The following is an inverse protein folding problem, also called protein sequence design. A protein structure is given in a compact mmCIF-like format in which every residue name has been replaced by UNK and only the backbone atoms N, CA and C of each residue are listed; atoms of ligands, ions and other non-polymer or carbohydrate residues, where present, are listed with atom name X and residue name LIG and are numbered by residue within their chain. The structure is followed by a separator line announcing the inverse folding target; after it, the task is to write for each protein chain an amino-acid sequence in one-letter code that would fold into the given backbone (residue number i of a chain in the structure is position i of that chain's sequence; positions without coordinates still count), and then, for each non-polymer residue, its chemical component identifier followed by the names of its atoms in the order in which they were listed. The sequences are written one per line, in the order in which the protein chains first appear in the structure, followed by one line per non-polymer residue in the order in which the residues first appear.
data_IF_510019713644
#
_entry.id   IF_510019713644
#
_cell.length_a   1.000
_cell.length_b   1.000
_cell.length_c   1.000
_cell.angle_alpha   90.00
_cell.angle_beta   90.00
_cell.angle_gamma   90.00
#
_symmetry.space_group_name_H-M   'P 1'
#
loop_
_entity.id
_entity.type
_entity.pdbx_description
1 polymer ?
#
# COMPACT_ATOMS: atom_id res chain seq x y z
N UNK A 1 16.73 -11.71 13.84
CA UNK A 1 15.38 -11.65 14.55
C UNK A 1 14.40 -11.79 14.99
N UNK A 2 13.05 -10.89 15.78
CA UNK A 2 11.42 -11.36 16.15
C UNK A 2 10.77 -11.55 14.83
N UNK A 3 11.03 -10.44 13.53
CA UNK A 3 10.67 -11.00 12.69
C UNK A 3 10.32 -12.33 11.92
N UNK A 4 11.46 -13.32 12.19
CA UNK A 4 11.36 -14.25 11.23
C UNK A 4 10.99 -15.22 12.53
N UNK A 5 11.28 -14.83 14.01
CA UNK A 5 10.86 -15.95 14.44
C UNK A 5 9.04 -16.01 15.03
N UNK A 6 8.22 -14.62 14.89
CA UNK A 6 7.13 -14.56 13.95
C UNK A 6 6.49 -15.07 13.06
N UNK A 7 7.35 -15.25 11.98
CA UNK A 7 7.06 -16.42 10.99
C UNK A 7 7.20 -17.55 11.53
N UNK A 8 7.87 -18.28 12.24
CA UNK A 8 8.43 -19.44 12.22
C UNK A 8 7.62 -20.72 13.61
N UNK A 9 7.38 -19.41 14.40
CA UNK A 9 7.15 -19.98 15.80
C UNK A 9 6.01 -19.48 16.19
N UNK A 10 5.05 -19.09 15.38
CA UNK A 10 3.19 -18.52 15.02
C UNK A 10 2.45 -19.35 14.45
N UNK A 11 1.53 -20.36 15.05
CA UNK A 11 0.77 -21.13 14.23
C UNK A 11 -0.27 -20.10 13.52
N UNK A 12 -0.15 -19.96 12.36
CA UNK A 12 -0.94 -19.18 11.50
C UNK A 12 -2.10 -19.86 11.30
N UNK A 13 -2.51 -21.31 11.16
CA UNK A 13 -3.55 -21.86 10.73
C UNK A 13 -3.44 -21.97 8.98
N UNK A 14 -4.78 -22.30 8.81
CA UNK A 14 -4.56 -22.07 7.10
C UNK A 14 -5.06 -20.66 6.84
N UNK A 15 -4.31 -20.34 6.32
CA UNK A 15 -4.27 -18.72 5.30
C UNK A 15 -4.16 -18.85 3.86
N UNK A 16 -5.37 -18.34 2.98
CA UNK A 16 -5.16 -17.46 2.18
C UNK A 16 -4.04 -16.92 1.43
N UNK A 17 -3.96 -15.43 2.23
CA UNK A 17 -3.63 -14.13 2.17
C UNK A 17 -3.26 -13.65 3.30
N UNK A 18 -1.94 -13.39 3.58
CA UNK A 18 -1.34 -12.54 4.76
C UNK A 18 -0.76 -11.16 4.27
N UNK A 19 -1.26 -10.52 4.78
CA UNK A 19 -0.55 -8.90 4.60
C UNK A 19 0.27 -8.26 5.90
N UNK A 20 1.12 -7.90 5.55
CA UNK A 20 2.57 -7.31 6.43
C UNK A 20 2.49 -6.20 6.78
N UNK A 21 2.36 -4.87 7.86
CA UNK A 21 2.13 -3.73 7.70
C UNK A 21 2.95 -3.43 8.35
N UNK A 22 4.07 -3.14 7.61
CA UNK A 22 5.62 -2.73 7.71
C UNK A 22 5.44 -1.10 8.15
N UNK A 23 6.70 -0.83 8.90
CA UNK A 23 7.07 0.53 9.32
C UNK A 23 7.33 1.28 7.96
N UNK A 24 7.22 2.81 8.26
CA UNK A 24 7.27 3.70 7.06
C UNK A 24 9.06 3.73 6.85
N UNK A 25 9.19 3.83 5.69
CA UNK A 25 10.64 3.97 5.32
C UNK A 25 11.45 2.46 4.51
N UNK A 26 12.53 2.93 4.30
CA UNK A 26 14.10 1.56 3.94
C UNK A 26 14.05 0.90 4.97
N UNK A 27 14.31 1.00 6.38
CA UNK A 27 14.76 0.22 7.17
C UNK A 27 15.18 -0.98 7.63
N UNK A 28 15.53 -1.34 8.78
CA UNK A 28 15.98 -2.91 8.87
C UNK A 28 14.88 -3.76 8.60
N UNK A 29 13.76 -3.23 9.44
CA UNK A 29 12.41 -4.10 9.51
C UNK A 29 12.00 -4.62 7.95
N UNK A 30 11.68 -3.69 7.16
CA UNK A 30 11.09 -4.28 5.93
C UNK A 30 12.54 -4.62 5.31
N UNK A 31 13.53 -4.56 5.30
CA UNK A 31 14.75 -5.24 4.74
C UNK A 31 14.04 -6.79 5.01
N UNK A 32 14.18 -7.00 6.33
CA UNK A 32 14.52 -8.61 7.37
C UNK A 32 13.02 -9.14 6.59
N UNK A 33 12.15 -8.45 6.54
CA UNK A 33 10.43 -9.11 5.91
C UNK A 33 10.95 -9.35 4.63
N UNK A 34 11.49 -9.09 3.85
CA UNK A 34 11.28 -9.37 2.16
C UNK A 34 12.78 -10.24 2.03
N UNK A 35 13.40 -9.95 2.73
CA UNK A 35 14.72 -11.21 2.78
C UNK A 35 14.21 -12.53 3.30
N UNK A 36 13.63 -12.62 4.50
CA UNK A 36 13.21 -13.51 5.32
C UNK A 36 11.70 -14.23 4.80
N UNK A 37 10.66 -13.51 5.17
CA UNK A 37 9.51 -14.25 4.54
C UNK A 37 9.76 -14.53 2.71
N UNK A 38 8.62 -15.41 2.50
CA UNK A 38 8.29 -15.55 1.47
C UNK A 38 6.65 -14.99 0.58
N UNK A 39 7.44 -13.17 0.69
CA UNK A 39 7.04 -12.21 -0.37
C UNK A 39 6.62 -12.62 -1.20
N UNK A 40 5.05 -12.27 -1.62
CA UNK A 40 4.76 -12.80 -3.11
C UNK A 40 4.38 -11.22 -3.68
N UNK A 41 4.40 -9.97 -3.25
CA UNK A 41 4.46 -8.83 -3.64
C UNK A 41 4.25 -7.57 -2.61
N UNK A 42 4.78 -6.39 -3.20
CA UNK A 42 4.84 -5.47 -2.32
C UNK A 42 3.50 -4.55 -2.66
N UNK A 43 2.82 -3.46 -2.18
CA UNK A 43 1.90 -2.66 -2.28
C UNK A 43 2.25 -1.95 -1.71
N UNK A 44 2.65 -0.09 -2.18
CA UNK A 44 3.39 0.83 -2.03
C UNK A 44 2.24 1.93 -1.24
N UNK A 45 2.11 2.09 -0.42
CA UNK A 45 1.04 2.98 0.32
C UNK A 45 1.86 4.91 0.07
N UNK A 46 1.30 5.32 0.09
CA UNK A 46 1.89 6.86 -0.13
C UNK A 46 0.86 8.04 0.16
N UNK A 47 1.25 9.22 0.54
CA UNK A 47 0.27 10.88 0.12
C UNK A 47 0.66 11.52 -0.61
N UNK A 48 -0.11 12.70 -1.56
CA UNK A 48 0.22 13.16 -2.75
C UNK A 48 1.19 14.43 -2.27
N UNK A 49 2.36 14.03 -1.61
CA UNK A 49 3.37 15.57 -1.60
C UNK A 49 4.72 14.85 -1.92
N UNK A 50 5.20 16.49 -2.33
CA UNK A 50 6.25 16.43 -3.34
C UNK A 50 7.34 15.35 -2.99
N UNK A 51 7.79 14.27 -1.60
CA UNK A 51 8.48 14.08 -1.45
C UNK A 51 8.39 12.54 -1.94
N UNK A 52 7.15 12.08 -2.75
CA UNK A 52 6.25 10.62 -2.43
C UNK A 52 7.33 10.01 -3.59
N UNK A 53 7.91 11.07 -4.78
CA UNK A 53 8.44 9.91 -6.34
C UNK A 53 9.95 9.59 -5.30
N UNK A 54 10.28 9.84 -4.14
CA UNK A 54 11.57 9.47 -3.60
C UNK A 54 10.95 8.34 -2.71
N UNK A 55 10.43 8.36 -2.33
CA UNK A 55 9.97 6.89 -1.48
C UNK A 55 9.42 6.12 -1.89
N UNK A 56 8.94 6.09 -3.34
CA UNK A 56 8.55 4.96 -4.22
C UNK A 56 9.51 4.80 -4.68
N UNK A 57 9.86 5.59 -5.32
CA UNK A 57 11.49 5.10 -5.92
C UNK A 57 12.54 4.07 -5.20
N UNK A 58 12.78 5.03 -3.92
CA UNK A 58 13.34 3.53 -2.57
C UNK A 58 12.56 2.39 -2.15
N UNK A 59 11.42 2.31 -2.33
CA UNK A 59 10.50 1.00 -2.27
C UNK A 59 11.15 0.07 -3.58
N UNK A 60 11.24 0.63 -4.77
CA UNK A 60 11.15 -0.24 -6.11
C UNK A 60 12.69 -0.77 -5.53
N UNK A 61 13.57 -0.12 -5.66
CA UNK A 61 14.75 -0.10 -5.44
C UNK A 61 15.52 -1.18 -4.80
N UNK A 62 14.78 -0.90 -3.27
CA UNK A 62 14.86 -2.02 -2.29
C UNK A 62 14.10 -3.39 -2.42
N UNK A 63 13.09 -3.60 -3.42
CA UNK A 63 12.77 -5.08 -3.80
C UNK A 63 13.44 -5.23 -4.98
N UNK A 64 14.08 -4.82 -6.12
CA UNK A 64 14.84 -4.94 -7.00
C UNK A 64 16.21 -5.70 -6.81
N UNK A 65 16.56 -5.33 -5.58
CA UNK A 65 17.86 -5.44 -4.64
C UNK A 65 18.10 -6.51 -3.93
N UNK A 66 16.45 -7.04 -3.58
CA UNK A 66 16.37 -8.58 -2.95
C UNK A 66 17.09 -9.93 -4.44
N UNK A 67 17.43 -10.78 -3.39
CA UNK A 67 17.70 -12.08 -3.91
C UNK A 67 16.93 -12.75 -4.95
N UNK A 68 15.52 -12.87 -4.40
CA UNK A 68 14.31 -13.18 -4.79
C UNK A 68 13.75 -11.93 -5.51
N UNK A 69 13.63 -11.75 -6.46
CA UNK A 69 12.76 -10.18 -7.15
C UNK A 69 11.35 -10.12 -6.78
N UNK A 70 11.28 -9.10 -5.87
CA UNK A 70 9.59 -9.10 -5.06
C UNK A 70 8.87 -8.10 -6.33
N UNK A 71 7.86 -8.48 -6.96
CA UNK A 71 7.07 -6.92 -7.78
C UNK A 71 6.40 -6.21 -6.40
N UNK A 72 6.32 -4.93 -7.10
CA UNK A 72 5.35 -4.01 -7.02
C UNK A 72 4.13 -3.83 -7.39
N UNK A 73 3.05 -4.15 -6.83
CA UNK A 73 2.31 -4.76 -7.30
C UNK A 73 0.74 -3.60 -7.35
N UNK A 74 1.36 -2.78 -6.77
CA UNK A 74 0.62 -1.64 -7.21
C UNK A 74 0.94 -0.24 -6.60
N UNK A 75 0.35 0.82 -6.50
CA UNK A 75 0.64 2.18 -5.74
C UNK A 75 -0.75 2.61 -5.06
N UNK A 76 -0.85 2.99 -4.16
CA UNK A 76 -1.80 3.54 -3.27
C UNK A 76 -1.40 4.68 -3.01
N UNK A 77 -2.28 5.98 -3.31
CA UNK A 77 -1.93 7.35 -2.70
C UNK A 77 -3.65 7.75 -2.22
N UNK A 78 -3.21 7.75 -0.95
CA UNK A 78 -3.61 7.79 0.07
C UNK A 78 -4.35 9.21 0.80
N UNK A 79 -5.38 9.70 0.97
CA UNK A 79 -5.49 11.27 1.07
C UNK A 79 -5.57 12.02 -0.39
N UNK A 80 -5.95 11.86 -1.29
CA UNK A 80 -5.23 11.87 -3.05
C UNK A 80 -6.28 13.45 -2.73
N UNK A 81 -7.54 13.60 -2.53
CA UNK A 81 -8.26 13.93 -2.78
C UNK A 81 -9.79 14.47 -1.61
N UNK A 82 -10.11 15.29 -1.42
CA UNK A 82 -11.58 15.64 -0.67
C UNK A 82 -12.06 16.22 -1.24
N UNK A 83 -13.41 15.32 -1.60
CA UNK A 83 -15.38 15.52 -1.95
C UNK A 83 -15.80 16.46 -1.24
N UNK A 84 -16.58 17.24 -1.34
CA UNK A 84 -16.97 17.99 -0.79
C UNK A 84 -18.41 17.41 -0.58
N UNK A 85 -18.70 17.55 0.74
CA UNK A 85 -20.29 16.68 0.61
C UNK A 85 -21.41 17.53 0.33
N UNK A 86 -21.42 19.09 0.37
CA UNK A 86 -22.31 19.81 -0.07
C UNK A 86 -22.61 20.39 -1.35
N UNK A 87 -21.58 19.99 -2.38
CA UNK A 87 -21.31 20.56 -3.75
C UNK A 87 -20.33 19.93 -4.54
N UNK A 88 -20.52 18.45 -4.09
CA UNK A 88 -19.17 17.38 -4.62
C UNK A 88 -18.04 18.03 -5.58
N UNK A 89 -17.44 18.79 -5.05
CA UNK A 89 -16.13 19.86 -6.21
C UNK A 89 -14.90 19.36 -4.98
N UNK A 90 -14.65 18.29 -6.05
CA UNK A 90 -13.05 17.85 -5.54
C UNK A 90 -12.17 18.82 -5.54
N UNK A 91 -11.25 18.89 -3.81
CA UNK A 91 -10.23 19.61 -3.63
C UNK A 91 -9.16 18.81 -3.15
N UNK A 92 -7.97 19.00 -3.80
CA UNK A 92 -6.26 18.76 -3.64
C UNK A 92 -5.68 19.23 -2.60
N UNK A 93 -6.37 18.87 -1.35
CA UNK A 93 -5.87 19.28 0.10
C UNK A 93 -4.38 19.30 0.16
N UNK A 94 -3.71 18.30 0.07
CA UNK A 94 -2.31 18.17 -0.38
C UNK A 94 -1.87 18.19 -1.27
N UNK A 95 -2.39 19.09 -2.38
CA UNK A 95 -1.80 19.25 -3.71
C UNK A 95 -1.76 18.17 -4.61
N UNK A 96 -1.38 18.73 -5.86
CA UNK A 96 -1.79 17.89 -7.14
C UNK A 96 -1.31 16.53 -6.90
N UNK A 97 -2.00 15.22 -7.86
CA UNK A 97 -1.17 13.95 -7.92
C UNK A 97 -0.12 13.70 -8.84
N UNK A 98 0.68 13.44 -8.87
CA UNK A 98 2.02 13.04 -9.85
C UNK A 98 2.00 11.28 -9.65
N UNK A 99 1.40 10.88 -9.16
CA UNK A 99 1.25 9.30 -8.68
C UNK A 99 1.11 8.00 -10.22
N UNK A 100 0.43 8.52 -11.21
CA UNK A 100 0.75 7.63 -12.47
C UNK A 100 1.90 8.04 -13.31
N UNK A 101 2.45 9.48 -12.98
CA UNK A 101 3.74 9.16 -13.66
C UNK A 101 4.52 8.93 -13.01
N UNK A 102 4.74 8.21 -11.88
CA UNK A 102 5.34 7.65 -10.91
C UNK A 102 5.41 6.14 -11.17
N UNK A 103 4.13 6.13 -11.16
CA UNK A 103 3.82 4.46 -11.73
C UNK A 103 4.49 3.86 -12.73
N UNK A 104 4.70 4.88 -14.04
CA UNK A 104 4.57 4.52 -15.28
C UNK A 104 6.07 4.34 -15.53
N UNK A 105 6.99 5.58 -14.36
CA UNK A 105 8.20 5.65 -14.54
C UNK A 105 9.01 4.29 -13.62
N UNK A 106 8.46 3.57 -12.50
CA UNK A 106 9.02 2.14 -12.25
C UNK A 106 7.93 1.61 -12.51
N UNK A 107 7.29 0.90 -14.01
CA UNK A 107 6.70 0.17 -14.51
C UNK A 107 5.71 -0.44 -14.04
N UNK A 108 4.81 0.01 -12.89
CA UNK A 108 3.76 -0.19 -11.77
C UNK A 108 2.73 0.03 -12.44
N UNK A 109 2.18 -0.81 -13.06
CA UNK A 109 0.35 -0.62 -13.99
C UNK A 109 -0.77 -0.44 -12.79
N UNK A 110 -0.67 -0.65 -11.61
CA UNK A 110 -1.97 -0.46 -11.15
C UNK A 110 -1.84 0.91 -10.05
N UNK A 111 -2.61 1.29 -10.03
CA UNK A 111 -2.40 2.91 -9.28
C UNK A 111 -4.28 2.73 -8.40
N UNK A 112 -4.46 3.39 -7.29
CA UNK A 112 -5.30 3.41 -6.64
C UNK A 112 -4.91 4.60 -5.60
N UNK A 113 -6.16 5.42 -5.89
CA UNK A 113 -6.31 6.98 -5.06
C UNK A 113 -7.47 7.06 -4.14
N UNK A 114 -6.92 7.03 -3.07
CA UNK A 114 -8.16 7.00 -2.13
C UNK A 114 -8.59 8.54 -1.46
N UNK A 115 -9.70 8.74 -1.29
CA UNK A 115 -10.25 10.07 -0.79
C UNK A 115 -9.72 10.43 0.63
N UNK A 116 -10.36 11.54 1.52
CA UNK A 116 -10.20 11.95 2.29
C UNK A 116 -11.70 11.76 2.97
N UNK A 117 -11.83 10.52 3.69
CA UNK A 117 -13.01 10.11 4.59
C UNK A 117 -13.23 10.28 5.40
N UNK A 118 -13.96 11.03 6.34
CA UNK A 118 -13.97 10.46 7.72
C UNK A 118 -15.02 9.87 7.96
N UNK A 119 -15.63 9.08 7.24
CA UNK A 119 -16.64 7.44 7.92
C UNK A 119 -15.88 6.31 7.87
N UNK A 120 -14.05 6.33 6.88
CA UNK A 120 -13.61 5.65 7.05
C UNK A 120 -12.85 5.42 8.76
N UNK A 121 -12.34 6.81 9.02
CA UNK A 121 -11.93 6.50 10.23
C UNK A 121 -13.10 6.19 11.59
N UNK A 122 -14.13 6.92 12.03
CA UNK A 122 -15.30 6.22 11.95
C UNK A 122 -15.78 4.96 12.13
N UNK A 123 -15.45 4.29 11.27
CA UNK A 123 -15.69 2.70 10.88
C UNK A 123 -14.47 1.99 11.24
N UNK A 124 -13.38 2.72 10.91
CA UNK A 124 -12.17 1.73 12.06
C UNK A 124 -12.24 1.79 13.53
N UNK A 125 -12.60 2.86 14.13
CA UNK A 125 -13.00 3.37 15.31
C UNK A 125 -14.05 2.30 15.84
N UNK A 126 -15.11 1.99 15.54
CA UNK A 126 -16.56 0.85 15.74
C UNK A 126 -15.92 -0.37 15.36
N UNK A 127 -14.51 -0.81 15.10
CA UNK A 127 -14.34 -1.96 14.71
C UNK A 127 -14.90 -2.68 13.34
N UNK A 128 -15.43 -1.96 12.29
CA UNK A 128 -16.48 -2.38 11.72
C UNK A 128 -15.76 -1.82 9.75
N UNK A 129 -14.37 -2.08 9.65
CA UNK A 129 -13.82 -1.28 8.43
C UNK A 129 -14.41 -2.41 7.60
N UNK A 130 -14.15 -3.51 7.52
CA UNK A 130 -14.94 -4.66 6.68
C UNK A 130 -16.43 -4.43 6.11
N UNK A 131 -16.98 -3.49 6.83
CA UNK A 131 -18.44 -2.76 6.14
C UNK A 131 -18.44 -2.17 5.29
N UNK A 132 -17.43 -1.35 4.94
CA UNK A 132 -16.83 0.08 3.76
C UNK A 132 -16.76 -0.53 2.61
N UNK A 133 -17.12 0.29 1.58
CA UNK A 133 -17.01 -0.05 0.45
C UNK A 133 -16.00 0.28 -0.02
N UNK A 134 -15.07 -0.92 -0.70
CA UNK A 134 -13.42 -0.12 -1.37
C UNK A 134 -13.52 -0.30 -2.92
N UNK A 135 -14.58 0.07 -3.24
CA UNK A 135 -14.06 -0.10 -5.01
C UNK A 135 -13.03 1.10 -6.03
N UNK A 136 -12.62 1.28 -4.59
CA UNK A 136 -11.45 1.99 -5.28
C UNK A 136 -10.03 1.29 -5.35
N UNK A 137 -10.15 0.18 -4.37
CA UNK A 137 -9.14 -1.11 -4.52
C UNK A 137 -9.39 -2.05 -5.33
N UNK A 138 -10.33 -2.03 -5.86
CA UNK A 138 -11.05 -3.45 -6.57
C UNK A 138 -9.87 -3.78 -7.62
N UNK A 139 -9.25 -2.85 -8.18
CA UNK A 139 -7.81 -3.60 -9.31
C UNK A 139 -6.78 -4.08 -8.12
N UNK A 140 -6.79 -3.87 -6.88
CA UNK A 140 -5.55 -4.39 -6.19
C UNK A 140 -5.57 -6.03 -5.99
N UNK A 141 -7.43 -6.16 -5.72
CA UNK A 141 -7.58 -7.37 -5.06
C UNK A 141 -8.39 -8.10 -6.14
N UNK A 142 -7.96 -7.43 -7.86
CA UNK A 142 -8.34 -8.39 -8.60
C UNK A 142 -7.27 -9.14 -8.93
N UNK A 143 -5.68 -8.41 -8.70
CA UNK A 143 -4.02 -8.33 -8.50
C UNK A 143 -3.98 -9.21 -7.47
N UNK A 144 -4.02 -9.52 -6.44
CA UNK A 144 -3.84 -10.28 -5.69
C UNK A 144 -4.47 -11.49 -5.90
N UNK A 145 -5.65 -11.80 -6.15
CA UNK A 145 -6.34 -12.81 -6.59
C UNK A 145 -5.72 -13.83 -7.38
N UNK A 146 -5.19 -13.23 -8.62
CA UNK A 146 -4.72 -13.62 -9.67
C UNK A 146 -2.67 -14.16 -9.37
N UNK A 147 -2.90 -13.64 -8.01
CA UNK A 147 -1.09 -14.54 -7.70
C UNK A 147 -1.64 -15.47 -7.30
#
# INVERSE_FOLDING_TARGET
GAVKQFWTDVIWGDVDYMFVDMPPGTGDVPLTVLQSLPVDGVVVVTSPQELVSLIVEKAVRMTEMMPRKVPVLALVENMSYFKCPDCDKVHHIYGESHIEEIAAAHGVDTVCRLPIDPTIARAIDAGEVEKLPCDELAAIAEKLLAL
#
